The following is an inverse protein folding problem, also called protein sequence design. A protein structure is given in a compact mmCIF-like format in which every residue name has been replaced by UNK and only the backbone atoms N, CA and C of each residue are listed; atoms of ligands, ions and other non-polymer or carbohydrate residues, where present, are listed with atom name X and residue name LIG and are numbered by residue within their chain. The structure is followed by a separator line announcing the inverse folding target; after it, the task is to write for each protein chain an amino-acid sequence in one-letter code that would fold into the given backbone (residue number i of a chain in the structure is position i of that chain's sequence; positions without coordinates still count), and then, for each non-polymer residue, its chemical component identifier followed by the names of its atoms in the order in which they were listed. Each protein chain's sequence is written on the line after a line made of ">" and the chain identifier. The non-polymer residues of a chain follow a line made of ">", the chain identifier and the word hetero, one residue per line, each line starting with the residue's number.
data_IF_227552776308
#
_entry.id   IF_227552776308
#
_cell.length_a   1.000
_cell.length_b   1.000
_cell.length_c   1.000
_cell.angle_alpha   90.00
_cell.angle_beta   90.00
_cell.angle_gamma   90.00
#
_symmetry.space_group_name_H-M   'P 1'
#
loop_
_entity.id
_entity.type
_entity.pdbx_description
1 polymer ?
#
# COMPACT_ATOMS: atom_id res chain seq x y z
N UNK A 1 6.44 9.07 -0.81
CA UNK A 1 7.07 10.06 -0.18
C UNK A 1 7.76 10.76 -0.90
N UNK A 2 8.54 12.02 -0.01
CA UNK A 2 8.95 13.01 -0.05
C UNK A 2 8.22 14.10 -1.44
N UNK A 3 7.03 14.41 -1.11
CA UNK A 3 5.97 15.20 -1.42
C UNK A 3 5.84 16.48 -0.66
N UNK A 4 6.52 16.76 0.47
CA UNK A 4 6.68 18.21 1.38
C UNK A 4 7.23 19.31 1.31
N UNK A 5 7.31 20.24 2.12
CA UNK A 5 7.80 21.44 1.58
C UNK A 5 9.23 21.47 2.04
N UNK A 6 9.79 20.52 2.46
CA UNK A 6 11.54 20.68 3.20
C UNK A 6 11.98 20.39 2.02
N UNK A 7 13.44 20.81 2.17
CA UNK A 7 14.54 20.86 1.03
C UNK A 7 14.81 19.12 0.56
N UNK A 8 14.71 18.20 1.25
CA UNK A 8 14.61 16.80 1.26
C UNK A 8 13.53 16.12 0.53
N UNK A 9 12.26 17.06 0.54
CA UNK A 9 11.41 16.52 -0.02
C UNK A 9 11.69 16.97 -1.56
N UNK A 10 12.13 15.98 -2.52
CA UNK A 10 12.59 15.77 -3.58
C UNK A 10 11.68 14.97 -5.00
N UNK A 11 10.69 14.20 -4.51
CA UNK A 11 10.35 13.00 -5.35
C UNK A 11 9.53 13.85 -6.60
N UNK A 12 8.90 15.30 -6.34
CA UNK A 12 8.45 15.50 -7.55
C UNK A 12 9.25 16.43 -8.42
N UNK A 13 9.95 16.79 -7.87
CA UNK A 13 11.63 17.44 -8.84
C UNK A 13 12.26 15.87 -9.64
N UNK A 14 12.35 14.68 -8.86
CA UNK A 14 13.14 14.25 -9.71
C UNK A 14 12.15 13.50 -10.49
N UNK A 15 10.55 13.05 -10.45
CA UNK A 15 10.06 12.57 -11.60
C UNK A 15 9.98 13.68 -12.60
N UNK A 16 9.83 15.00 -12.46
CA UNK A 16 9.89 15.68 -13.21
C UNK A 16 11.26 15.72 -14.43
N UNK A 17 12.29 15.57 -13.64
CA UNK A 17 13.39 15.80 -14.37
C UNK A 17 13.78 14.55 -14.94
N UNK A 18 13.32 13.11 -14.52
CA UNK A 18 13.30 12.03 -15.33
C UNK A 18 12.74 12.27 -16.53
N UNK A 19 10.86 12.30 -16.74
CA UNK A 19 10.09 12.33 -17.68
C UNK A 19 10.53 13.78 -18.33
N UNK A 20 11.65 14.18 -17.89
CA UNK A 20 11.66 15.88 -18.96
C UNK A 20 10.42 16.63 -18.48
N UNK A 21 9.61 16.89 -17.44
CA UNK A 21 8.64 18.09 -17.23
C UNK A 21 9.07 18.94 -16.71
N UNK A 22 8.48 20.12 -16.81
CA UNK A 22 8.51 21.08 -16.15
C UNK A 22 7.86 20.90 -14.90
N UNK A 23 8.22 21.54 -13.57
CA UNK A 23 7.14 21.71 -12.39
C UNK A 23 6.18 22.97 -12.92
N UNK A 24 5.06 22.83 -12.45
CA UNK A 24 4.20 23.95 -13.06
C UNK A 24 3.35 24.15 -11.45
N UNK A 25 2.75 25.58 -10.89
CA UNK A 25 2.06 25.76 -10.07
C UNK A 25 0.67 25.24 -10.44
N UNK A 26 0.63 24.29 -10.14
CA UNK A 26 -0.75 23.90 -10.09
C UNK A 26 -1.81 24.86 -9.58
N UNK A 27 -3.54 25.29 -10.17
CA UNK A 27 -4.25 26.11 -9.42
C UNK A 27 -4.71 25.35 -8.47
N UNK A 28 -5.51 24.22 -8.53
CA UNK A 28 -6.47 24.24 -7.18
C UNK A 28 -5.34 23.11 -6.12
N UNK A 29 -4.04 23.05 -6.27
CA UNK A 29 -3.25 22.57 -5.31
C UNK A 29 -2.63 23.76 -4.40
N UNK A 30 -2.75 24.87 -5.23
CA UNK A 30 -2.41 25.92 -4.54
C UNK A 30 -3.55 26.60 -3.41
N UNK A 31 -4.74 26.52 -4.04
CA UNK A 31 -5.91 26.76 -3.22
C UNK A 31 -6.03 25.91 -2.53
N UNK A 32 -6.24 25.03 -2.75
CA UNK A 32 -6.26 23.99 -1.34
C UNK A 32 -5.51 24.34 -0.49
N UNK A 33 -4.07 24.51 -0.98
CA UNK A 33 -3.04 24.46 0.20
C UNK A 33 -2.90 25.89 1.02
N UNK A 34 -3.71 27.15 0.33
CA UNK A 34 -3.93 27.93 0.82
C UNK A 34 -5.22 28.13 1.97
N UNK A 35 -5.89 27.19 1.90
CA UNK A 35 -7.45 26.91 2.38
C UNK A 35 -6.83 26.29 3.94
N UNK A 36 -5.96 25.39 3.66
CA UNK A 36 -5.11 24.47 4.85
C UNK A 36 -4.79 25.29 5.62
N UNK A 37 -3.48 26.32 5.13
CA UNK A 37 -3.04 26.73 6.03
C UNK A 37 -4.00 28.07 6.39
N UNK A 38 -4.56 29.08 5.81
CA UNK A 38 -5.60 29.57 7.02
C UNK A 38 -6.55 29.09 8.01
N UNK A 39 -7.06 27.86 7.76
CA UNK A 39 -7.72 26.65 8.89
C UNK A 39 -6.41 26.36 9.63
N UNK A 40 -5.32 26.56 9.75
CA UNK A 40 -4.27 26.38 10.97
C UNK A 40 -4.09 27.55 11.16
N UNK A 41 -4.09 28.50 10.90
CA UNK A 41 -4.14 29.91 11.39
C UNK A 41 -5.50 30.36 12.32
N UNK A 42 -6.29 30.18 11.89
CA UNK A 42 -7.50 30.17 12.48
C UNK A 42 -7.90 29.45 13.85
N UNK A 43 -6.64 28.38 13.87
CA UNK A 43 -6.54 27.37 15.28
C UNK A 43 -5.82 28.18 15.95
N UNK A 44 -5.08 29.27 15.94
CA UNK A 44 -3.90 29.89 16.18
C UNK A 44 -2.43 28.87 15.99
N UNK A 45 -2.47 28.11 14.85
CA UNK A 45 -1.09 27.73 14.29
C UNK A 45 -0.52 28.18 13.21
N UNK A 46 0.24 28.70 13.91
CA UNK A 46 1.69 29.25 12.77
C UNK A 46 3.08 28.52 11.87
N UNK A 47 2.84 28.55 11.18
CA UNK A 47 3.63 27.50 10.19
C UNK A 47 4.80 28.64 10.13
N UNK A 48 6.03 28.09 10.52
CA UNK A 48 7.55 28.57 9.60
C UNK A 48 7.88 28.50 8.37
N UNK A 49 8.29 29.39 7.72
CA UNK A 49 8.77 28.82 6.59
C UNK A 49 7.42 29.02 5.56
N UNK A 50 6.10 29.36 5.29
CA UNK A 50 5.49 28.88 4.52
C UNK A 50 5.66 29.34 2.68
N UNK A 51 6.30 30.14 2.75
CA UNK A 51 7.29 29.86 1.30
C UNK A 51 7.60 28.61 0.87
N UNK A 52 8.58 27.76 1.59
CA UNK A 52 8.89 26.08 1.37
C UNK A 52 7.33 25.03 1.36
N UNK A 53 6.40 25.95 1.61
CA UNK A 53 5.22 24.82 2.01
C UNK A 53 4.30 25.25 0.54
N UNK A 54 4.69 26.53 -0.19
CA UNK A 54 4.09 26.54 -1.03
C UNK A 54 4.75 25.71 -1.98
N UNK A 55 5.55 25.28 -2.14
CA UNK A 55 6.64 23.98 -2.99
C UNK A 55 5.35 22.67 -2.98
N UNK A 56 4.64 22.47 -2.04
CA UNK A 56 3.70 21.33 -2.08
C UNK A 56 2.65 21.69 -3.16
N UNK A 57 2.37 22.79 -3.67
CA UNK A 57 1.33 22.72 -4.56
C UNK A 57 2.51 22.98 -6.18
N UNK A 58 3.50 22.60 -6.65
CA UNK A 58 4.11 22.50 -7.90
C UNK A 58 3.77 20.85 -8.42
N UNK A 59 3.58 21.01 -9.40
CA UNK A 59 3.24 19.43 -9.83
C UNK A 59 3.78 19.49 -11.35
N UNK A 60 4.68 18.46 -11.54
CA UNK A 60 4.99 17.63 -12.88
C UNK A 60 3.64 18.37 -13.91
N UNK A 61 4.50 19.05 -15.06
CA UNK A 61 3.40 19.65 -16.34
C UNK A 61 2.57 18.35 -16.90
N UNK A 62 1.26 18.26 -16.71
CA UNK A 62 0.04 17.20 -17.49
C UNK A 62 -0.26 15.97 -16.16
N UNK A 63 0.17 16.55 -14.85
CA UNK A 63 0.07 15.94 -13.34
C UNK A 63 -1.48 16.67 -12.91
N UNK A 64 -2.43 15.64 -12.31
CA UNK A 64 -3.20 16.00 -11.53
C UNK A 64 -2.88 15.72 -10.50
N UNK A 65 -3.79 16.49 -9.42
CA UNK A 65 -3.52 16.19 -8.15
C UNK A 65 -4.51 15.18 -7.12
N UNK A 66 -4.28 14.57 -6.41
CA UNK A 66 -5.14 13.46 -5.55
C UNK A 66 -4.95 14.22 -3.82
N UNK A 67 -6.58 14.88 -4.14
CA UNK A 67 -7.07 15.03 -2.50
C UNK A 67 -6.08 14.55 -1.63
N UNK A 68 -5.81 15.72 -0.28
CA UNK A 68 -5.29 15.14 0.48
C UNK A 68 -6.20 15.78 1.55
N UNK A 69 -7.07 15.28 2.34
CA UNK A 69 -7.89 15.63 3.42
C UNK A 69 -6.98 16.15 4.59
N UNK A 70 -6.17 15.22 4.76
CA UNK A 70 -5.73 14.93 6.33
C UNK A 70 -3.89 15.79 6.42
N UNK A 71 -3.51 15.63 5.39
CA UNK A 71 -1.96 16.87 5.16
C UNK A 71 -2.26 17.47 4.36
N UNK A 72 -1.27 18.59 4.11
CA UNK A 72 -1.02 19.67 3.63
C UNK A 72 -0.79 18.94 1.79
N UNK A 73 0.37 18.32 1.23
CA UNK A 73 0.85 17.87 0.31
C UNK A 73 0.06 17.24 -0.54
N UNK A 74 -0.71 17.20 -1.34
CA UNK A 74 -2.01 16.33 -2.30
C UNK A 74 -0.54 15.16 -2.80
N UNK A 75 -1.62 14.30 -3.28
CA UNK A 75 -1.11 13.09 -4.10
C UNK A 75 -1.09 13.82 -5.49
N UNK A 76 -0.40 13.32 -6.15
CA UNK A 76 0.33 13.20 -7.69
C UNK A 76 -0.43 12.12 -8.70
N UNK A 77 -1.10 12.21 -9.79
CA UNK A 77 -1.13 11.10 -10.51
C UNK A 77 -1.21 11.90 -12.08
N UNK A 78 -0.01 11.15 -12.69
CA UNK A 78 0.98 11.43 -13.98
C UNK A 78 0.62 10.64 -15.09
N UNK A 79 -0.07 10.79 -16.11
CA UNK A 79 0.29 10.10 -17.50
C UNK A 79 1.71 9.66 -17.63
N UNK A 80 2.34 8.62 -18.33
CA UNK A 80 3.76 7.93 -18.51
C UNK A 80 3.38 7.58 -19.71
N UNK A 81 3.14 7.48 -20.97
CA UNK A 81 3.20 6.81 -21.98
C UNK A 81 2.12 5.68 -21.92
N UNK A 82 2.22 4.54 -21.81
CA UNK A 82 1.06 3.57 -20.99
C UNK A 82 0.49 3.09 -20.14
N UNK A 83 1.34 3.77 -19.02
CA UNK A 83 1.46 4.05 -17.70
C UNK A 83 1.11 4.82 -17.13
N UNK A 84 0.26 4.81 -15.72
CA UNK A 84 -0.24 5.69 -14.41
C UNK A 84 0.92 5.60 -13.52
N UNK A 85 1.64 7.10 -13.32
CA UNK A 85 2.28 7.08 -11.95
C UNK A 85 1.65 8.16 -11.05
N UNK A 86 1.31 7.37 -9.38
CA UNK A 86 1.21 7.77 -8.49
C UNK A 86 1.83 8.24 -7.73
N UNK A 87 1.85 9.57 -7.48
CA UNK A 87 3.57 9.53 -6.57
C UNK A 87 2.43 10.18 -4.97
N UNK A 88 2.51 9.70 -3.89
CA UNK A 88 1.75 9.52 -2.57
C UNK A 88 2.77 10.04 -1.81
N UNK A 89 2.04 10.74 -0.49
CA UNK A 89 2.91 11.28 0.97
C UNK A 89 3.76 10.32 1.28
N UNK A 90 4.46 10.47 2.34
CA UNK A 90 4.98 9.31 3.30
C UNK A 90 4.41 9.11 4.41
N UNK A 91 3.88 10.01 4.94
CA UNK A 91 2.79 9.60 6.18
C UNK A 91 1.76 8.54 6.08
N UNK A 92 1.82 7.47 6.53
CA UNK A 92 1.11 6.68 6.16
C UNK A 92 -0.92 6.68 6.58
N UNK A 93 -0.96 7.40 7.29
CA UNK A 93 -2.27 7.87 7.33
C UNK A 93 -2.67 8.62 5.95
N UNK A 94 -1.94 9.37 5.51
CA UNK A 94 -2.16 10.49 4.39
C UNK A 94 -2.13 9.79 3.23
N UNK A 95 -1.46 8.65 3.28
CA UNK A 95 -1.32 7.72 2.19
C UNK A 95 -2.43 6.52 1.89
N UNK A 96 -2.77 6.19 2.88
CA UNK A 96 -3.82 4.91 3.17
C UNK A 96 -4.79 5.47 2.65
N UNK A 97 -5.27 7.19 3.20
CA UNK A 97 -6.94 8.09 2.70
C UNK A 97 -6.53 7.73 1.33
N UNK A 98 -5.05 9.05 0.91
CA UNK A 98 -5.24 9.09 -1.19
C UNK A 98 -5.54 8.10 -1.51
N UNK A 99 -4.87 6.72 -1.25
CA UNK A 99 -4.93 5.26 -1.74
C UNK A 99 -6.22 5.10 -1.88
N UNK A 100 -7.42 4.90 -0.92
CA UNK A 100 -8.64 4.40 -0.76
C UNK A 100 -9.80 5.64 -1.56
N UNK A 101 -9.19 6.74 -1.35
CA UNK A 101 -10.68 7.66 -1.88
C UNK A 101 -10.30 8.10 -3.17
N UNK A 102 -8.94 7.97 -3.82
CA UNK A 102 -8.72 8.64 -4.92
C UNK A 102 -7.54 7.79 -6.18
N UNK A 103 -7.00 6.84 -5.75
CA UNK A 103 -6.25 5.69 -6.43
C UNK A 103 -7.34 4.53 -6.60
N UNK A 104 -7.41 4.26 -5.63
CA UNK A 104 -8.48 2.61 -6.00
C UNK A 104 -9.50 2.54 -6.73
N UNK A 105 -10.01 3.67 -6.54
CA UNK A 105 -11.52 3.64 -7.40
C UNK A 105 -10.89 3.80 -9.12
N UNK A 106 -9.83 4.44 -9.91
CA UNK A 106 -9.01 4.43 -10.99
C UNK A 106 -8.31 3.16 -11.47
N UNK A 107 -7.62 2.19 -9.99
CA UNK A 107 -7.32 0.84 -10.72
C UNK A 107 -8.69 0.54 -10.22
N UNK A 108 -8.24 -0.76 -11.84
CA UNK A 108 -10.11 -1.65 -12.30
C UNK A 108 -9.31 -2.41 -11.33
N UNK A 109 -11.12 -3.46 -10.55
CA UNK A 109 -11.48 -4.27 -10.02
C UNK A 109 -9.92 -5.60 -10.57
N UNK A 110 -9.65 -5.53 -9.21
CA UNK A 110 -8.40 -6.80 -9.05
C UNK A 110 -9.42 -8.10 -9.22
N UNK A 111 -8.68 -9.37 -10.11
CA UNK A 111 -9.27 -10.54 -10.08
C UNK A 111 -9.55 -10.99 -8.97
N UNK A 112 -10.86 -10.64 -8.27
CA UNK A 112 -11.04 -12.11 -6.66
C UNK A 112 -10.54 -12.95 -6.66
N UNK A 113 -9.25 -12.91 -5.60
CA UNK A 113 -8.77 -13.75 -4.89
C UNK A 113 -9.19 -14.32 -3.70
N UNK A 114 -8.73 -15.30 -3.56
CA UNK A 114 -9.44 -16.18 -2.12
C UNK A 114 -8.20 -16.26 -1.12
N UNK A 115 -8.19 -15.92 -0.09
CA UNK A 115 -6.76 -16.11 1.10
C UNK A 115 -7.76 -16.90 2.27
N UNK A 116 -6.65 -17.99 2.09
CA UNK A 116 -6.96 -18.93 3.69
C UNK A 116 -5.26 -18.37 4.21
N UNK A 117 -5.77 -18.14 5.76
CA UNK A 117 -4.47 -17.99 6.87
C UNK A 117 -4.60 -18.78 7.83
N UNK A 118 -3.53 -19.66 7.85
CA UNK A 118 -3.71 -20.43 9.30
C UNK A 118 -2.03 -20.36 10.24
N UNK A 119 -2.63 -20.33 11.23
CA UNK A 119 -1.54 -19.58 12.65
C UNK A 119 -1.00 -21.00 12.72
N UNK A 120 -0.50 -22.16 13.15
CA UNK A 120 0.20 -23.07 13.37
C UNK A 120 0.98 -22.70 15.12
N UNK A 121 1.04 -23.48 15.75
CA UNK A 121 1.99 -23.73 16.98
C UNK A 121 3.18 -24.08 16.54
N UNK A 122 4.34 -23.79 15.90
CA UNK A 122 5.06 -24.31 15.51
C UNK A 122 6.55 -23.19 14.96
N UNK A 123 7.72 -23.50 14.87
CA UNK A 123 8.58 -22.86 13.68
C UNK A 123 8.00 -22.82 12.34
N UNK A 124 8.88 -21.95 11.43
CA UNK A 124 8.83 -21.67 10.56
C UNK A 124 9.46 -23.03 9.29
N UNK A 125 10.65 -23.17 9.66
CA UNK A 125 11.43 -24.27 9.24
C UNK A 125 10.72 -25.79 8.73
N UNK A 126 9.59 -25.53 9.93
CA UNK A 126 8.90 -27.10 10.03
C UNK A 126 8.04 -27.30 8.48
N UNK A 127 7.80 -25.81 8.13
CA UNK A 127 6.64 -25.91 7.14
C UNK A 127 6.91 -25.57 5.71
N UNK A 128 7.97 -25.32 5.89
CA UNK A 128 9.09 -25.10 4.38
C UNK A 128 9.13 -26.29 3.27
N UNK A 129 9.52 -27.13 3.27
CA UNK A 129 8.70 -28.31 2.53
C UNK A 129 7.71 -28.94 1.93
N UNK A 130 6.20 -28.38 2.89
CA UNK A 130 5.20 -28.52 2.56
C UNK A 130 4.58 -27.17 1.66
N UNK A 131 5.20 -26.16 1.93
CA UNK A 131 4.93 -24.72 1.53
C UNK A 131 5.21 -25.03 -0.29
N UNK A 132 6.15 -25.20 -0.27
CA UNK A 132 7.10 -25.97 -2.03
C UNK A 132 6.18 -26.89 -2.58
N UNK A 133 5.72 -27.76 -1.33
CA UNK A 133 5.06 -28.87 -2.59
C UNK A 133 3.65 -28.35 -2.98
N UNK A 134 3.19 -27.12 -1.97
CA UNK A 134 1.60 -26.37 -2.01
C UNK A 134 1.71 -25.84 -3.32
N UNK A 135 2.97 -25.19 -3.36
CA UNK A 135 3.16 -24.03 -4.94
C UNK A 135 2.76 -25.16 -5.85
N UNK A 136 3.78 -25.94 -5.98
CA UNK A 136 3.44 -27.18 -7.04
C UNK A 136 2.65 -27.99 -7.36
N UNK A 137 2.13 -28.62 -6.38
CA UNK A 137 0.56 -29.01 -6.68
C UNK A 137 -0.70 -28.46 -7.25
N UNK A 138 -0.45 -26.93 -6.35
CA UNK A 138 -1.91 -25.97 -6.55
C UNK A 138 -1.41 -25.23 -7.84
N UNK A 139 -1.30 -24.94 -8.81
CA UNK A 139 -1.47 -24.09 -9.84
C UNK A 139 -1.92 -22.99 -9.68
N UNK A 140 -1.62 -21.28 -9.17
CA UNK A 140 -2.13 -20.34 -9.23
C UNK A 140 -2.22 -19.94 -7.91
N UNK A 141 -1.76 -20.69 -6.98
CA UNK A 141 -1.71 -20.17 -5.62
C UNK A 141 -0.22 -19.65 -5.32
N UNK A 142 -0.22 -18.74 -4.38
CA UNK A 142 1.22 -18.07 -3.44
C UNK A 142 1.00 -18.55 -1.96
N UNK A 143 2.37 -18.71 -1.44
CA UNK A 143 2.25 -19.18 -0.49
C UNK A 143 3.13 -18.49 0.08
N UNK A 144 2.51 -17.46 1.25
CA UNK A 144 3.50 -17.05 2.32
C UNK A 144 3.59 -17.50 4.09
N UNK A 145 4.58 -17.68 4.42
CA UNK A 145 5.13 -17.78 5.81
C UNK A 145 5.39 -16.79 6.42
N UNK A 146 4.80 -16.33 8.01
CA UNK A 146 4.81 -15.39 8.67
C UNK A 146 5.51 -15.63 10.30
N UNK A 147 6.50 -15.77 10.22
CA UNK A 147 7.07 -16.26 11.52
C UNK A 147 6.34 -14.83 12.64
N UNK A 148 5.82 -15.47 13.98
CA UNK A 148 5.34 -14.10 14.53
C UNK A 148 5.86 -13.93 15.93
N UNK A 149 6.93 -13.13 16.00
CA UNK A 149 7.77 -12.48 16.77
C UNK A 149 7.52 -12.75 18.28
N UNK A 150 8.31 -13.54 19.13
CA UNK A 150 8.51 -13.83 20.43
C UNK A 150 7.20 -15.11 20.62
N UNK A 151 6.68 -15.84 19.96
CA UNK A 151 6.26 -17.19 20.07
C UNK A 151 6.49 -18.19 19.09
N UNK A 152 6.32 -19.37 19.37
CA UNK A 152 7.00 -20.66 18.49
C UNK A 152 5.08 -20.76 17.59
N UNK A 153 5.41 -19.77 16.75
CA UNK A 153 4.20 -19.73 15.96
C UNK A 153 4.75 -19.14 14.87
N UNK A 154 3.78 -19.72 13.58
CA UNK A 154 4.02 -19.46 11.98
C UNK A 154 2.79 -19.29 11.65
N UNK A 155 2.22 -17.91 11.08
CA UNK A 155 1.42 -17.58 10.32
C UNK A 155 1.50 -17.93 8.67
N UNK A 156 0.99 -19.20 8.29
CA UNK A 156 0.70 -19.61 6.50
C UNK A 156 -0.16 -18.98 5.87
N UNK A 157 0.14 -18.06 4.59
CA UNK A 157 -1.31 -17.35 3.99
C UNK A 157 -1.06 -18.10 3.08
N UNK A 158 -1.89 -18.09 2.43
CA UNK A 158 -2.13 -18.83 0.43
C UNK A 158 -3.16 -17.97 0.23
N UNK A 159 -2.59 -17.22 -1.04
CA UNK A 159 -3.65 -16.52 -2.07
C UNK A 159 -3.91 -17.23 -3.07
N UNK A 160 -4.81 -17.03 -3.60
CA UNK A 160 -4.88 -17.59 -4.97
C UNK A 160 -6.73 -17.63 -5.61
N UNK A 161 -6.63 -18.71 -6.79
CA UNK A 161 -8.30 -19.31 -7.25
C UNK A 161 -8.94 -20.12 -5.88
N UNK A 162 -10.52 -19.63 -6.01
CA UNK A 162 -10.78 -20.26 -4.80
C UNK A 162 -10.70 -21.46 -4.39
N UNK A 163 -10.87 -22.44 -5.46
CA UNK A 163 -10.92 -23.65 -5.11
C UNK A 163 -9.74 -24.39 -4.82
N UNK A 164 -8.35 -23.66 -5.30
CA UNK A 164 -7.21 -24.31 -5.16
C UNK A 164 -6.59 -23.69 -3.73
N UNK A 165 -6.77 -22.57 -3.38
CA UNK A 165 -7.01 -22.20 -2.02
C UNK A 165 -7.60 -22.93 -0.81
N UNK A 166 -8.58 -23.56 -0.96
CA UNK A 166 -9.51 -24.26 -0.51
C UNK A 166 -8.81 -25.87 -0.44
N UNK A 167 -8.38 -25.85 -1.34
CA UNK A 167 -7.62 -27.48 -1.58
C UNK A 167 -6.34 -27.31 -0.72
N UNK A 168 -5.39 -26.35 -1.15
CA UNK A 168 -4.31 -26.07 -0.42
C UNK A 168 -4.11 -26.24 1.45
N UNK A 169 -5.51 -25.15 1.74
CA UNK A 169 -5.77 -24.59 2.86
C UNK A 169 -6.05 -26.54 3.86
N UNK A 170 -6.49 -26.91 3.06
CA UNK A 170 -7.42 -28.50 4.15
C UNK A 170 -5.89 -29.09 4.12
N UNK A 171 -5.16 -29.63 2.74
CA UNK A 171 -3.92 -29.79 2.92
C UNK A 171 -2.71 -29.69 3.66
N UNK A 172 -2.77 -28.45 4.17
CA UNK A 172 -1.88 -27.21 5.50
C UNK A 172 -2.27 -28.05 6.62
N UNK A 173 -4.18 -28.13 6.78
CA UNK A 173 -4.56 -28.36 7.98
C UNK A 173 -4.11 -29.84 8.57
N UNK A 174 -4.16 -30.60 7.66
CA UNK A 174 -4.19 -32.05 7.70
C UNK A 174 -2.98 -32.59 8.14
N UNK A 175 -1.87 -31.93 7.24
CA UNK A 175 -0.11 -31.85 7.64
C UNK A 175 -0.18 -31.59 9.83
N UNK A 176 -0.63 -30.57 9.56
CA UNK A 176 -0.88 -29.72 10.88
C UNK A 176 -1.12 -31.36 11.87
N UNK A 177 -2.33 -31.51 11.64
CA UNK A 177 -2.98 -32.53 12.60
C UNK A 177 -2.05 -33.76 12.62
N UNK A 178 -1.80 -34.67 11.77
CA UNK A 178 -0.65 -35.35 11.64
C UNK A 178 0.37 -35.65 11.98
N UNK A 179 0.96 -33.84 12.41
CA UNK A 179 2.26 -34.06 12.87
C UNK A 179 2.17 -33.69 13.96
N UNK A 180 1.29 -33.86 14.73
CA UNK A 180 0.54 -32.85 16.13
C UNK A 180 0.93 -31.59 16.43
N UNK A 181 0.86 -30.38 15.52
CA UNK A 181 1.25 -29.11 15.79
C UNK A 181 -0.61 -28.65 15.84
N UNK A 182 -0.54 -28.08 17.00
CA UNK A 182 -2.06 -27.48 16.76
C UNK A 182 -2.07 -26.28 15.88
N UNK A 183 -3.19 -25.75 14.94
CA UNK A 183 -4.03 -24.98 14.86
C UNK A 183 -4.55 -24.07 15.27
N UNK A 184 -4.00 -23.00 16.07
CA UNK A 184 -4.31 -22.11 16.77
C UNK A 184 -5.30 -20.61 16.30
N UNK A 185 -5.58 -20.25 15.07
CA UNK A 185 -6.31 -19.49 14.49
C UNK A 185 -6.49 -19.99 12.71
N UNK A 186 -7.54 -19.98 12.47
CA UNK A 186 -7.75 -19.98 10.74
C UNK A 186 -8.71 -19.05 10.38
N UNK A 187 -8.81 -18.25 9.34
CA UNK A 187 -9.65 -17.28 8.53
C UNK A 187 -9.20 -17.65 6.98
N UNK A 188 -10.70 -17.06 6.58
CA UNK A 188 -10.58 -16.86 5.28
C UNK A 188 -11.59 -15.63 4.84
N UNK A 189 -10.89 -15.32 3.30
CA UNK A 189 -11.67 -14.28 3.35
C UNK A 189 -10.77 -13.61 1.48
N UNK A 190 -11.58 -12.65 0.93
CA UNK A 190 -11.46 -12.52 -0.34
C UNK A 190 -11.14 -10.90 -0.41
N UNK A 191 -10.00 -11.32 -1.44
CA UNK A 191 -9.12 -9.42 -2.47
C UNK A 191 -9.67 -9.72 -3.56
N UNK A 192 -10.15 -8.27 -3.94
CA UNK A 192 -10.53 -7.84 -5.14
C UNK A 192 -12.19 -7.08 -4.89
#
# INVERSE_FOLDING_TARGET
>A
GGLGGTPDDRTREAVARKLGLRLVQHPEARRELEEKLERLRSRGVTLGGEEWLFRMSLVPEGGEILRNRLGLAPGIRLRCGGSTLFLLPGVPVELKMIFAEEVEPLLGRGERREVAELTLGAEETRFSGLVEELERDHPGIAVGMYPLFGKLQVRIRIVGRGEEVRRASERLRREAERSGVPVLSERSFTLG
#
